data_IF_268708801303
#
_entry.id   IF_268708801303
#
_cell.length_a   1.000
_cell.length_b   1.000
_cell.length_c   1.000
_cell.angle_alpha   90.00
_cell.angle_beta   90.00
_cell.angle_gamma   90.00
#
_symmetry.space_group_name_H-M   'P 1'
#
loop_
_entity.id
_entity.type
_entity.pdbx_description
1 polymer ?
#
# COMPACT_ATOMS: atom_id res chain seq x y z
N UNK A 1 46.06 -52.71 -2.36
CA UNK A 1 45.76 -51.45 -3.47
C UNK A 1 44.92 -50.50 -3.16
N UNK A 2 44.59 -49.57 -2.87
CA UNK A 2 43.76 -48.49 -1.81
C UNK A 2 43.44 -47.28 -3.18
N UNK A 3 44.51 -46.80 -3.52
CA UNK A 3 44.66 -45.73 -4.17
C UNK A 3 44.08 -45.02 -5.69
N UNK A 4 43.08 -46.48 -6.07
CA UNK A 4 42.10 -46.23 -7.32
C UNK A 4 40.57 -45.69 -6.82
N UNK A 5 40.06 -45.94 -5.73
CA UNK A 5 39.23 -45.50 -5.46
C UNK A 5 38.63 -44.32 -4.80
N UNK A 6 39.83 -43.92 -4.30
CA UNK A 6 39.78 -42.29 -3.81
C UNK A 6 40.02 -41.15 -4.71
N UNK A 7 40.88 -41.40 -5.96
CA UNK A 7 41.13 -40.64 -7.53
C UNK A 7 39.90 -40.52 -7.79
N UNK A 8 39.01 -41.91 -7.74
CA UNK A 8 37.85 -41.92 -8.61
C UNK A 8 36.80 -40.99 -7.99
N UNK A 9 36.48 -40.57 -6.58
CA UNK A 9 35.17 -40.11 -5.46
C UNK A 9 35.73 -38.80 -6.07
N UNK A 10 36.81 -38.19 -5.80
CA UNK A 10 37.49 -37.00 -5.70
C UNK A 10 37.67 -36.61 -7.14
N UNK A 11 37.50 -36.90 -8.42
CA UNK A 11 37.12 -36.35 -9.50
C UNK A 11 35.72 -36.23 -10.01
N UNK A 12 35.27 -37.38 -9.11
CA UNK A 12 33.41 -37.04 -9.52
C UNK A 12 33.12 -35.92 -8.56
N UNK A 13 33.48 -35.89 -7.26
CA UNK A 13 33.29 -34.45 -6.59
C UNK A 13 33.33 -32.99 -7.42
N UNK A 14 35.04 -33.25 -7.94
CA UNK A 14 34.97 -31.99 -8.74
C UNK A 14 34.29 -31.87 -10.11
N UNK A 15 34.26 -32.86 -10.71
CA UNK A 15 33.12 -32.66 -11.52
C UNK A 15 31.71 -32.01 -10.69
N UNK A 16 31.09 -32.53 -10.11
CA UNK A 16 29.78 -31.85 -9.59
C UNK A 16 29.73 -30.82 -8.59
N UNK A 17 31.53 -30.37 -8.50
CA UNK A 17 31.51 -28.85 -8.08
C UNK A 17 31.90 -27.74 -9.45
N UNK A 18 32.71 -28.37 -10.54
CA UNK A 18 32.75 -28.29 -11.58
C UNK A 18 31.28 -27.87 -12.76
N UNK A 19 30.74 -28.57 -12.53
CA UNK A 19 29.02 -28.64 -13.00
C UNK A 19 28.20 -27.91 -12.24
N UNK A 20 27.86 -27.87 -11.02
CA UNK A 20 27.38 -26.62 -9.65
C UNK A 20 27.94 -25.24 -10.01
N UNK A 21 29.50 -25.16 -10.32
CA UNK A 21 30.05 -23.98 -10.82
C UNK A 21 29.24 -22.90 -12.06
N UNK A 22 29.68 -24.28 -13.15
CA UNK A 22 29.36 -23.51 -14.34
C UNK A 22 27.81 -23.26 -15.03
N UNK A 23 27.08 -24.42 -14.05
CA UNK A 23 25.27 -23.51 -13.69
C UNK A 23 25.04 -22.47 -12.87
N UNK A 24 25.48 -22.30 -11.90
CA UNK A 24 25.66 -20.61 -10.97
C UNK A 24 26.33 -19.85 -12.07
N UNK A 25 27.22 -20.05 -12.63
CA UNK A 25 28.15 -18.77 -13.06
C UNK A 25 27.14 -19.11 -14.53
N UNK A 26 26.22 -19.48 -15.04
CA UNK A 26 25.56 -19.73 -16.53
C UNK A 26 24.15 -18.75 -15.88
N UNK A 27 23.41 -18.99 -15.21
CA UNK A 27 22.21 -18.41 -14.13
C UNK A 27 23.07 -16.57 -13.55
N UNK A 28 23.83 -16.65 -13.41
CA UNK A 28 24.48 -15.40 -12.61
C UNK A 28 24.80 -14.87 -13.67
N UNK A 29 25.37 -14.80 -15.62
CA UNK A 29 25.43 -14.32 -16.28
C UNK A 29 24.00 -14.45 -16.97
N UNK A 30 23.07 -15.22 -17.05
CA UNK A 30 21.86 -15.09 -17.37
C UNK A 30 21.45 -13.55 -16.66
N UNK A 31 20.59 -13.78 -15.88
CA UNK A 31 20.28 -13.21 -14.74
C UNK A 31 21.32 -11.45 -14.96
N UNK A 32 22.54 -11.41 -15.01
CA UNK A 32 22.69 -10.78 -15.23
C UNK A 32 22.90 -9.24 -16.93
N UNK A 33 22.84 -10.55 -17.56
CA UNK A 33 22.91 -10.13 -19.35
C UNK A 33 21.39 -9.37 -18.99
N UNK A 34 20.33 -10.26 -19.01
CA UNK A 34 19.01 -10.01 -19.40
C UNK A 34 18.65 -8.77 -18.36
N UNK A 35 18.90 -8.49 -17.01
CA UNK A 35 18.94 -7.69 -16.28
C UNK A 35 19.25 -6.42 -16.42
N UNK A 36 20.69 -5.87 -17.34
CA UNK A 36 21.26 -4.86 -17.93
C UNK A 36 20.74 -4.31 -19.21
N UNK A 37 20.35 -5.12 -19.78
CA UNK A 37 19.80 -4.69 -20.97
C UNK A 37 18.57 -3.80 -21.19
N UNK A 38 17.37 -4.41 -19.63
CA UNK A 38 16.03 -4.01 -19.17
C UNK A 38 16.84 -2.83 -18.49
N UNK A 39 17.55 -2.48 -17.89
CA UNK A 39 17.92 -1.70 -17.16
C UNK A 39 18.74 -0.37 -17.68
N UNK A 40 19.59 -0.52 -19.04
CA UNK A 40 19.49 0.56 -20.00
C UNK A 40 18.89 1.18 -20.90
N UNK A 41 17.48 0.59 -20.89
CA UNK A 41 16.08 1.28 -21.16
C UNK A 41 15.70 1.70 -20.50
N UNK A 42 15.57 1.65 -18.73
CA UNK A 42 14.37 1.97 -17.97
C UNK A 42 15.76 3.34 -17.36
N UNK A 43 16.83 4.05 -17.59
CA UNK A 43 17.83 4.57 -17.03
C UNK A 43 17.19 5.83 -17.43
N UNK A 44 16.32 6.22 -18.32
CA UNK A 44 15.72 7.48 -18.74
C UNK A 44 14.56 8.19 -18.08
N UNK A 45 13.86 7.58 -17.49
CA UNK A 45 12.75 8.05 -16.25
C UNK A 45 13.30 7.96 -14.92
N UNK A 46 13.94 9.02 -14.10
CA UNK A 46 14.06 9.45 -12.66
C UNK A 46 12.39 8.90 -12.26
N UNK A 47 12.88 8.23 -11.00
CA UNK A 47 12.34 7.44 -9.92
C UNK A 47 11.89 7.98 -9.04
N UNK A 48 10.31 7.81 -8.51
CA UNK A 48 9.92 7.31 -6.77
C UNK A 48 8.71 6.72 -7.26
N UNK A 49 8.51 6.22 -7.30
CA UNK A 49 7.10 5.12 -7.26
C UNK A 49 7.79 3.61 -6.95
N UNK A 50 6.80 3.66 -4.98
CA UNK A 50 7.10 2.62 -4.43
C UNK A 50 5.58 1.35 -5.12
N UNK A 51 6.72 0.88 -6.33
CA UNK A 51 6.17 -0.28 -7.20
C UNK A 51 6.17 -1.42 -6.02
N UNK A 52 5.26 -1.99 -5.42
CA UNK A 52 5.59 -3.15 -4.65
C UNK A 52 5.52 -4.50 -6.10
N UNK A 53 6.97 -5.27 -6.29
CA UNK A 53 7.08 -5.96 -7.55
C UNK A 53 5.81 -6.91 -7.14
N UNK A 54 5.20 -7.58 -8.58
CA UNK A 54 3.95 -8.64 -8.97
C UNK A 54 4.58 -10.01 -9.29
N UNK A 55 4.19 -10.90 -8.58
CA UNK A 55 4.28 -12.44 -8.96
C UNK A 55 2.84 -12.56 -9.53
N UNK A 56 3.27 -13.06 -11.34
CA UNK A 56 1.80 -13.60 -11.93
C UNK A 56 2.41 -15.74 -11.94
N UNK A 57 1.76 -16.16 -10.99
CA UNK A 57 1.92 -17.47 -11.43
C UNK A 57 0.87 -17.70 -12.33
N UNK A 58 1.00 -18.10 -13.64
CA UNK A 58 0.58 -18.34 -14.68
C UNK A 58 0.47 -20.58 -14.46
N UNK A 59 -1.08 -20.65 -14.16
CA UNK A 59 -1.20 -22.61 -13.98
C UNK A 59 -2.70 -23.12 -14.87
N UNK A 60 -2.56 -24.12 -15.58
CA UNK A 60 -3.28 -24.91 -16.75
C UNK A 60 -2.76 -25.18 -17.58
N UNK A 61 -3.58 -25.50 -18.36
CA UNK A 61 -2.89 -25.89 -20.04
C UNK A 61 -2.37 -25.09 -21.06
N UNK A 62 -2.71 -23.80 -20.78
CA UNK A 62 -2.57 -22.86 -22.05
C UNK A 62 -1.47 -21.92 -21.09
N UNK A 63 -0.64 -22.33 -20.05
CA UNK A 63 0.05 -21.49 -19.28
C UNK A 63 1.19 -20.74 -20.11
N UNK A 64 1.69 -21.58 -20.86
CA UNK A 64 2.97 -21.47 -21.48
C UNK A 64 2.45 -20.40 -22.47
N UNK A 65 1.37 -20.08 -23.25
CA UNK A 65 0.82 -19.24 -24.05
C UNK A 65 0.77 -17.93 -23.55
N UNK A 66 0.16 -18.24 -22.60
CA UNK A 66 -0.53 -16.70 -21.15
C UNK A 66 0.60 -16.18 -21.06
N UNK A 67 1.47 -17.01 -20.44
CA UNK A 67 2.38 -16.56 -19.96
C UNK A 67 3.62 -15.52 -20.90
N UNK A 68 4.03 -15.92 -21.81
CA UNK A 68 4.83 -15.35 -23.36
C UNK A 68 3.73 -14.27 -23.60
N UNK A 69 2.66 -14.43 -23.42
CA UNK A 69 2.17 -13.05 -24.20
C UNK A 69 1.97 -11.98 -23.33
N UNK A 70 1.79 -12.09 -22.15
CA UNK A 70 1.87 -11.37 -20.94
C UNK A 70 3.11 -10.57 -20.83
N UNK A 71 4.26 -11.44 -21.09
CA UNK A 71 5.47 -11.11 -20.79
C UNK A 71 6.19 -10.34 -21.59
N UNK A 72 5.56 -10.25 -22.91
CA UNK A 72 5.81 -9.80 -24.03
C UNK A 72 5.14 -8.39 -23.95
N UNK A 73 3.88 -8.04 -23.52
CA UNK A 73 3.66 -6.99 -23.05
C UNK A 73 3.79 -6.38 -22.22
N UNK A 74 4.09 -6.55 -20.39
CA UNK A 74 4.19 -6.45 -19.34
C UNK A 74 5.65 -5.69 -19.42
N UNK A 75 6.67 -6.36 -19.91
CA UNK A 75 8.00 -6.86 -20.27
C UNK A 75 8.75 -7.56 -18.77
N UNK A 76 7.54 -8.27 -18.24
CA UNK A 76 8.63 -9.07 -17.11
C UNK A 76 9.05 -10.22 -17.80
N UNK A 77 9.82 -10.18 -16.64
CA UNK A 77 10.89 -11.66 -17.30
C UNK A 77 9.97 -12.88 -16.73
N UNK A 78 9.74 -14.32 -17.49
CA UNK A 78 9.41 -15.21 -17.55
C UNK A 78 10.23 -16.49 -16.36
N UNK A 79 9.79 -16.88 -16.20
CA UNK A 79 10.95 -18.51 -15.73
C UNK A 79 9.65 -19.26 -15.61
N UNK A 80 10.08 -20.63 -16.40
CA UNK A 80 8.95 -21.87 -17.03
C UNK A 80 10.04 -22.78 -16.72
N UNK A 81 8.56 -23.35 -15.23
CA UNK A 81 9.19 -24.58 -14.97
C UNK A 81 9.43 -25.40 -15.88
N UNK A 82 8.71 -25.69 -16.94
CA UNK A 82 9.27 -27.00 -18.29
C UNK A 82 10.60 -27.18 -18.98
N UNK A 83 11.14 -25.55 -18.90
CA UNK A 83 12.34 -25.38 -19.24
C UNK A 83 13.15 -25.63 -18.73
N UNK A 84 13.56 -25.56 -17.60
CA UNK A 84 14.25 -25.99 -16.37
C UNK A 84 14.69 -27.53 -15.98
N UNK A 85 13.23 -27.46 -16.15
CA UNK A 85 13.07 -29.75 -16.59
C UNK A 85 14.00 -29.58 -17.34
N UNK A 86 13.53 -29.48 -18.82
CA UNK A 86 14.35 -30.00 -20.28
C UNK A 86 15.63 -30.05 -19.96
N UNK A 87 16.10 -29.32 -18.88
CA UNK A 87 17.58 -28.83 -18.88
C UNK A 87 18.60 -30.00 -17.99
N UNK A 88 17.71 -30.25 -16.81
CA UNK A 88 17.77 -31.17 -15.84
C UNK A 88 17.33 -32.79 -16.61
N UNK A 89 19.01 -33.60 -16.57
CA UNK A 89 18.86 -34.72 -17.16
C UNK A 89 18.54 -35.68 -15.98
N UNK A 90 17.32 -36.50 -16.19
CA UNK A 90 16.58 -37.51 -15.85
C UNK A 90 16.75 -37.88 -14.02
N UNK A 91 15.90 -37.17 -13.32
CA UNK A 91 15.80 -37.76 -11.90
C UNK A 91 14.06 -38.36 -11.30
N UNK A 92 14.10 -39.18 -10.23
CA UNK A 92 12.94 -38.99 -10.31
C UNK A 92 12.18 -38.22 -9.14
N UNK A 93 12.60 -37.11 -8.87
CA UNK A 93 12.18 -35.76 -8.17
C UNK A 93 12.03 -34.47 -9.32
N UNK A 94 12.26 -34.53 -10.34
CA UNK A 94 12.55 -33.49 -11.72
C UNK A 94 11.49 -32.20 -11.43
N UNK A 95 10.44 -32.08 -11.05
CA UNK A 95 9.47 -31.28 -10.96
C UNK A 95 9.84 -30.30 -9.35
N UNK A 96 10.30 -31.08 -7.86
CA UNK A 96 10.41 -30.31 -7.29
C UNK A 96 11.74 -29.90 -7.18
N UNK A 97 12.57 -30.22 -7.91
CA UNK A 97 14.09 -29.27 -7.93
C UNK A 97 13.63 -28.64 -9.04
N UNK A 98 13.15 -28.26 -9.87
CA UNK A 98 12.84 -27.77 -10.95
C UNK A 98 12.06 -26.08 -10.30
N UNK A 99 11.38 -26.27 -9.64
CA UNK A 99 10.16 -25.33 -8.64
C UNK A 99 11.22 -24.92 -8.24
N UNK A 100 12.30 -25.19 -7.39
CA UNK A 100 13.03 -24.96 -6.45
C UNK A 100 14.28 -23.85 -7.02
N UNK A 101 14.38 -24.22 -8.29
CA UNK A 101 14.99 -23.21 -9.28
C UNK A 101 14.31 -22.39 -9.82
N UNK A 102 13.19 -22.30 -9.96
CA UNK A 102 12.26 -21.38 -10.49
C UNK A 102 12.16 -20.57 -9.47
N UNK A 103 11.84 -20.64 -8.18
CA UNK A 103 11.59 -19.65 -7.11
C UNK A 103 12.75 -18.74 -6.68
N UNK A 104 13.94 -19.42 -6.94
CA UNK A 104 15.67 -19.05 -6.88
C UNK A 104 15.43 -17.81 -7.55
N UNK A 105 15.34 -18.18 -8.99
CA UNK A 105 15.68 -17.22 -10.14
C UNK A 105 14.45 -15.68 -9.76
N UNK A 106 13.34 -16.55 -9.61
CA UNK A 106 12.54 -15.00 -8.88
C UNK A 106 12.58 -15.08 -7.58
N UNK A 107 12.96 -15.16 -7.14
CA UNK A 107 13.80 -14.64 -5.62
C UNK A 107 15.13 -13.21 -5.93
N UNK A 108 15.95 -13.40 -6.80
CA UNK A 108 16.81 -12.57 -7.35
C UNK A 108 16.22 -11.62 -8.05
N UNK A 109 15.01 -11.55 -8.89
CA UNK A 109 14.47 -10.82 -9.52
C UNK A 109 13.66 -9.73 -8.99
N UNK A 110 12.85 -9.95 -7.68
CA UNK A 110 12.04 -9.73 -7.09
C UNK A 110 12.75 -9.14 -5.48
N UNK A 111 13.83 -9.56 -5.39
CA UNK A 111 14.26 -8.82 -4.08
C UNK A 111 15.56 -7.65 -4.86
N UNK A 112 16.72 -8.03 -5.88
CA UNK A 112 18.03 -8.14 -5.60
C UNK A 112 17.13 -6.78 -7.19
N UNK A 113 16.58 -7.41 -7.99
CA UNK A 113 16.16 -6.26 -8.75
C UNK A 113 14.63 -5.63 -8.97
N UNK A 114 14.03 -5.65 -7.81
CA UNK A 114 12.65 -5.27 -7.77
C UNK A 114 12.03 -5.11 -8.94
N UNK A 115 11.99 -6.41 -9.82
CA UNK A 115 11.25 -7.16 -10.60
C UNK A 115 9.69 -7.05 -10.81
N UNK A 116 8.65 -6.94 -11.18
CA UNK A 116 7.75 -8.28 -11.58
C UNK A 116 8.32 -9.69 -12.31
N UNK A 117 7.97 -10.65 -11.71
CA UNK A 117 8.17 -11.87 -12.88
C UNK A 117 6.78 -12.58 -13.31
N UNK A 118 6.65 -13.39 -14.10
CA UNK A 118 5.78 -14.57 -14.72
C UNK A 118 6.58 -15.14 -14.65
N UNK A 119 5.87 -16.84 -13.71
CA UNK A 119 6.21 -17.58 -13.97
C UNK A 119 5.23 -18.65 -14.06
N UNK A 120 5.27 -19.59 -14.66
CA UNK A 120 4.82 -20.60 -15.57
C UNK A 120 5.11 -21.96 -14.67
N UNK A 121 3.56 -22.45 -14.32
CA UNK A 121 3.87 -23.79 -13.33
C UNK A 121 2.57 -25.07 -13.14
N UNK A 122 3.32 -25.71 -13.38
CA UNK A 122 2.04 -26.39 -12.97
C UNK A 122 0.95 -26.60 -11.99
N UNK A 123 1.66 -26.36 -10.65
CA UNK A 123 0.57 -25.86 -9.69
C UNK A 123 -0.03 -27.21 -8.90
N UNK A 124 0.51 -28.21 -9.02
CA UNK A 124 -0.16 -28.82 -8.68
C UNK A 124 -0.18 -29.38 -7.30
N UNK A 125 0.87 -29.37 -6.84
CA UNK A 125 1.02 -29.66 -5.24
C UNK A 125 0.74 -28.21 -4.23
N UNK A 126 0.57 -28.70 -3.34
CA UNK A 126 0.36 -27.38 -2.31
C UNK A 126 1.22 -26.86 -1.51
N UNK A 127 2.31 -27.44 -1.28
CA UNK A 127 3.48 -27.15 -1.15
C UNK A 127 4.10 -25.79 -1.93
N UNK A 128 3.89 -26.34 -2.91
CA UNK A 128 4.40 -25.46 -3.71
C UNK A 128 3.91 -24.16 -3.77
N UNK A 129 2.37 -23.68 -3.82
CA UNK A 129 1.71 -22.66 -3.88
C UNK A 129 1.79 -21.86 -2.48
N UNK A 130 2.07 -22.78 -0.98
CA UNK A 130 2.69 -22.53 0.27
C UNK A 130 4.01 -21.12 0.30
N UNK A 131 4.82 -21.79 -0.92
CA UNK A 131 6.34 -21.52 -0.93
C UNK A 131 6.14 -20.36 -2.03
N UNK A 132 5.39 -19.98 -2.72
CA UNK A 132 5.06 -18.91 -3.68
C UNK A 132 4.34 -17.85 -2.18
N UNK A 133 3.65 -17.93 -1.68
CA UNK A 133 3.18 -17.18 -0.83
C UNK A 133 4.24 -16.82 -0.06
N UNK A 134 5.21 -17.52 0.57
CA UNK A 134 6.03 -17.21 1.65
C UNK A 134 7.01 -16.32 0.92
N UNK A 135 7.73 -16.80 -0.42
CA UNK A 135 8.19 -15.94 -1.44
C UNK A 135 7.69 -14.85 -1.26
N UNK A 136 6.76 -14.33 -1.78
CA UNK A 136 5.91 -13.25 -1.84
C UNK A 136 5.82 -12.22 -1.14
N UNK A 137 5.57 -13.01 0.51
CA UNK A 137 5.68 -12.14 1.31
C UNK A 137 6.87 -11.72 1.82
N UNK A 138 7.94 -12.54 1.93
CA UNK A 138 9.35 -12.37 1.57
C UNK A 138 10.06 -11.31 1.07
N UNK A 139 9.64 -11.16 0.15
CA UNK A 139 10.10 -9.81 -0.76
C UNK A 139 9.36 -8.85 -0.68
N UNK A 140 7.95 -8.75 0.02
CA UNK A 140 7.58 -7.72 -0.06
C UNK A 140 6.42 -7.46 -1.59
N UNK A 141 6.26 -8.70 -2.21
CA UNK A 141 5.64 -8.88 -3.51
C UNK A 141 3.96 -9.19 -3.55
N UNK A 142 3.72 -8.76 -4.71
CA UNK A 142 2.14 -9.26 -4.33
C UNK A 142 1.96 -10.41 -5.89
N UNK A 143 1.16 -11.16 -5.28
CA UNK A 143 0.81 -12.58 -5.56
C UNK A 143 -0.12 -12.77 -6.58
N UNK A 144 -0.68 -13.00 -8.15
CA UNK A 144 -1.47 -13.74 -8.70
C UNK A 144 -1.82 -14.57 -9.18
N UNK A 145 -2.31 -15.06 -9.03
CA UNK A 145 -2.90 -16.58 -9.65
C UNK A 145 -3.70 -16.57 -10.87
N UNK A 146 -3.06 -17.25 -12.33
CA UNK A 146 -3.82 -16.79 -13.61
C UNK A 146 -4.28 -18.50 -13.50
N UNK A 147 -5.54 -18.38 -13.99
CA UNK A 147 -5.84 -20.11 -13.71
C UNK A 147 -6.09 -20.02 -15.42
N UNK A 148 -5.64 -21.31 -15.97
CA UNK A 148 -5.70 -21.49 -17.46
C UNK A 148 -6.93 -22.91 -17.58
N UNK A 149 -7.99 -22.05 -17.47
CA UNK A 149 -8.84 -23.66 -17.59
C UNK A 149 -9.10 -24.47 -18.89
N UNK A 150 -9.21 -25.51 -18.26
CA UNK A 150 -8.98 -27.06 -18.99
C UNK A 150 -10.20 -26.77 -20.13
N UNK A 151 -10.66 -26.96 -21.58
CA UNK A 151 -11.34 -27.04 -22.23
C UNK A 151 -12.61 -27.72 -22.32
N UNK A 152 -12.65 -28.83 -21.02
CA UNK A 152 -13.72 -29.25 -20.72
C UNK A 152 -14.56 -28.97 -19.39
N UNK A 153 -13.80 -27.66 -18.90
CA UNK A 153 -14.62 -26.81 -18.10
C UNK A 153 -14.33 -27.97 -16.51
N UNK A 154 -13.55 -28.55 -16.42
CA UNK A 154 -13.30 -29.30 -15.22
C UNK A 154 -12.42 -28.24 -14.05
N UNK A 155 -12.70 -28.24 -12.79
CA UNK A 155 -12.62 -27.66 -11.91
C UNK A 155 -11.26 -27.64 -11.20
N UNK A 156 -10.12 -26.89 -11.19
CA UNK A 156 -8.72 -27.45 -10.29
C UNK A 156 -9.09 -26.67 -8.56
N UNK A 157 -8.30 -27.45 -7.95
CA UNK A 157 -8.67 -27.64 -6.24
C UNK A 157 -8.95 -26.10 -6.31
N UNK A 158 -9.71 -25.60 -4.93
CA UNK A 158 -9.59 -24.42 -4.59
C UNK A 158 -8.43 -23.98 -3.76
N UNK A 159 -7.64 -22.82 -4.27
CA UNK A 159 -6.69 -21.50 -3.81
C UNK A 159 -7.42 -20.82 -2.88
N UNK A 160 -7.04 -20.66 -1.90
CA UNK A 160 -7.77 -20.30 -0.52
C UNK A 160 -6.62 -19.30 -0.49
N UNK A 161 -6.73 -17.92 -0.16
CA UNK A 161 -6.35 -16.58 0.09
C UNK A 161 -5.03 -15.88 -0.50
N UNK A 162 -5.59 -16.24 -2.07
CA UNK A 162 -4.45 -15.64 -3.23
C UNK A 162 -5.89 -14.93 -4.51
N UNK A 163 -5.34 -13.96 -4.68
CA UNK A 163 -6.27 -13.45 -6.17
C UNK A 163 -6.40 -14.31 -7.22
N UNK A 164 -7.59 -14.66 -7.91
CA UNK A 164 -7.28 -15.88 -8.89
C UNK A 164 -8.18 -15.10 -10.03
N UNK A 165 -7.34 -14.91 -11.25
CA UNK A 165 -7.99 -14.44 -12.59
C UNK A 165 -8.37 -15.58 -13.54
N UNK A 166 -9.04 -15.50 -14.15
CA UNK A 166 -9.49 -17.26 -15.14
C UNK A 166 -9.27 -16.50 -16.86
N UNK A 167 -9.03 -17.38 -17.37
CA UNK A 167 -8.56 -17.17 -18.69
C UNK A 167 -9.50 -18.22 -19.30
N UNK A 168 -10.27 -17.58 -20.09
CA UNK A 168 -11.37 -18.25 -20.41
C UNK A 168 -10.61 -19.12 -21.84
N UNK A 169 -11.28 -20.23 -21.54
CA UNK A 169 -10.81 -21.11 -22.37
C UNK A 169 -11.64 -21.61 -24.01
N UNK A 170 -12.61 -20.57 -23.93
CA UNK A 170 -13.12 -20.60 -24.90
C UNK A 170 -12.72 -19.83 -26.06
N UNK A 171 -11.90 -18.78 -25.97
CA UNK A 171 -11.34 -17.50 -27.32
C UNK A 171 -10.69 -18.34 -27.58
N UNK A 172 -10.72 -18.28 -29.03
CA UNK A 172 -9.22 -18.69 -29.60
C UNK A 172 -8.00 -18.55 -29.55
N UNK A 173 -7.87 -16.94 -29.40
CA UNK A 173 -6.32 -16.09 -28.96
C UNK A 173 -6.55 -15.67 -27.67
N UNK A 174 -5.56 -15.19 -26.97
CA UNK A 174 -5.67 -14.36 -25.64
C UNK A 174 -5.19 -13.26 -25.57
N UNK A 175 -5.57 -12.25 -25.40
CA UNK A 175 -5.36 -10.77 -25.71
C UNK A 175 -4.46 -10.25 -24.15
N UNK A 176 -3.87 -10.42 -24.44
CA UNK A 176 -2.68 -9.77 -23.23
C UNK A 176 -2.73 -8.34 -23.11
N UNK A 177 -3.10 -7.77 -23.84
CA UNK A 177 -3.15 -6.24 -23.44
C UNK A 177 -4.87 -5.62 -22.60
N UNK A 178 -5.83 -6.46 -23.52
CA UNK A 178 -7.32 -6.31 -23.34
C UNK A 178 -7.43 -7.23 -21.76
N UNK A 179 -6.67 -8.13 -21.38
CA UNK A 179 -6.49 -9.48 -20.00
C UNK A 179 -5.79 -8.11 -19.02
N UNK A 180 -5.02 -7.31 -19.25
CA UNK A 180 -4.04 -6.92 -18.10
C UNK A 180 -4.98 -5.57 -18.05
N UNK A 181 -5.62 -5.05 -18.90
CA UNK A 181 -6.96 -3.91 -18.88
C UNK A 181 -8.26 -4.14 -17.92
N UNK A 182 -8.73 -5.13 -18.20
CA UNK A 182 -9.92 -5.65 -18.08
C UNK A 182 -9.91 -6.64 -16.65
N UNK A 183 -8.74 -7.11 -16.45
CA UNK A 183 -8.74 -8.05 -15.40
C UNK A 183 -7.80 -7.93 -14.07
N UNK A 184 -6.01 -8.12 -14.85
CA UNK A 184 -5.18 -7.53 -13.96
C UNK A 184 -4.88 -6.46 -13.50
N UNK A 185 -5.42 -5.24 -13.92
CA UNK A 185 -5.34 -4.04 -13.08
C UNK A 185 -6.01 -3.89 -12.53
N UNK A 186 -7.60 -4.50 -12.42
CA UNK A 186 -8.42 -4.53 -11.40
C UNK A 186 -7.75 -5.09 -10.49
N UNK A 187 -7.60 -6.39 -10.20
CA UNK A 187 -6.69 -6.96 -9.44
C UNK A 187 -5.61 -6.21 -8.91
N UNK A 188 -4.56 -5.70 -9.27
CA UNK A 188 -3.76 -5.06 -8.78
C UNK A 188 -4.55 -3.80 -7.73
N UNK A 189 -5.43 -3.22 -8.59
CA UNK A 189 -6.43 -1.83 -7.86
C UNK A 189 -7.06 -2.31 -6.64
N UNK A 190 -7.73 -3.78 -6.59
CA UNK A 190 -8.49 -4.10 -6.00
C UNK A 190 -7.53 -4.93 -4.83
N UNK A 191 -6.46 -5.44 -4.69
CA UNK A 191 -5.93 -6.07 -3.66
C UNK A 191 -4.80 -5.29 -2.61
N UNK A 192 -4.84 -3.85 -3.12
CA UNK A 192 -3.99 -2.77 -2.10
C UNK A 192 -5.98 -2.82 -1.33
N UNK A 193 -5.96 -2.86 -0.45
CA UNK A 193 -6.67 -1.96 0.78
C UNK A 193 -6.25 -0.36 0.48
N UNK A 194 -7.27 0.31 0.65
CA UNK A 194 -6.55 1.70 -0.24
C UNK A 194 -6.18 2.55 0.91
N UNK A 195 -4.66 2.48 0.96
CA UNK A 195 -4.12 3.18 1.97
C UNK A 195 -3.24 4.21 1.25
N UNK A 196 -3.61 4.38 -0.29
CA UNK A 196 -3.06 5.08 -1.14
C UNK A 196 -3.25 6.41 -1.21
N UNK A 197 -2.34 7.43 -1.36
CA UNK A 197 -2.85 9.25 -1.16
C UNK A 197 -4.02 9.35 -2.59
N UNK A 198 -4.80 10.23 -1.88
CA UNK A 198 -6.01 10.61 -2.84
C UNK A 198 -5.16 12.31 -3.51
N UNK A 199 -4.70 11.97 -4.33
CA UNK A 199 -4.43 13.50 -5.32
C UNK A 199 -4.90 14.35 -6.02
N UNK A 200 -4.47 15.71 -5.98
CA UNK A 200 -5.73 16.74 -6.31
C UNK A 200 -5.47 16.94 -7.76
N UNK A 201 -6.24 17.00 -9.19
CA UNK A 201 -5.93 16.97 -10.47
C UNK A 201 -7.60 18.57 -10.20
N UNK A 202 -6.49 19.13 -11.62
CA UNK A 202 -7.28 20.29 -12.41
C UNK A 202 -8.47 20.00 -12.92
N UNK A 203 -8.16 19.00 -13.90
CA UNK A 203 -8.33 18.79 -15.35
C UNK A 203 -8.78 17.32 -15.65
N UNK A 204 -9.43 16.90 -15.97
CA UNK A 204 -10.10 15.50 -16.34
C UNK A 204 -9.34 15.16 -17.74
N UNK A 205 -8.53 14.21 -17.85
CA UNK A 205 -8.33 13.18 -19.26
C UNK A 205 -9.48 12.65 -20.03
N UNK A 206 -9.67 13.50 -21.14
CA UNK A 206 -10.95 13.07 -21.92
C UNK A 206 -10.98 11.64 -21.98
N UNK A 207 -11.85 10.88 -21.55
CA UNK A 207 -12.65 9.66 -22.55
C UNK A 207 -13.37 8.51 -21.98
N UNK A 208 -13.69 9.19 -20.25
CA UNK A 208 -14.53 8.15 -19.94
C UNK A 208 -15.27 9.05 -18.67
N UNK A 209 -16.64 9.01 -18.66
CA UNK A 209 -17.56 9.74 -17.56
C UNK A 209 -17.37 8.83 -15.98
N UNK A 210 -16.38 9.48 -15.72
CA UNK A 210 -16.28 9.28 -14.24
C UNK A 210 -17.10 9.94 -13.12
N UNK A 211 -17.69 8.96 -12.34
CA UNK A 211 -18.22 9.39 -11.05
C UNK A 211 -17.68 9.48 -9.62
N UNK A 212 -18.06 10.42 -9.12
CA UNK A 212 -17.72 10.74 -7.48
C UNK A 212 -18.37 9.71 -6.73
N UNK A 213 -17.41 8.78 -6.23
CA UNK A 213 -17.67 7.98 -5.15
C UNK A 213 -18.37 8.72 -4.32
N UNK A 214 -18.47 9.54 -3.75
CA UNK A 214 -19.49 9.94 -2.60
C UNK A 214 -20.48 10.38 -2.49
N UNK A 215 -20.91 11.29 -3.85
CA UNK A 215 -22.29 11.67 -4.45
C UNK A 215 -22.80 11.44 -5.47
N UNK A 216 -21.81 9.86 -5.94
CA UNK A 216 -22.19 9.42 -7.14
C UNK A 216 -23.09 10.36 -8.79
N UNK A 217 -22.26 11.47 -8.79
CA UNK A 217 -22.87 12.11 -9.73
C UNK A 217 -21.31 12.48 -10.86
N UNK A 218 -21.51 12.37 -12.02
CA UNK A 218 -20.25 13.02 -12.77
C UNK A 218 -19.68 13.34 -12.58
N UNK A 219 -18.18 13.54 -12.50
CA UNK A 219 -16.90 14.47 -12.70
C UNK A 219 -16.98 14.96 -13.53
N UNK A 220 -16.80 16.19 -13.91
CA UNK A 220 -16.64 17.40 -15.06
C UNK A 220 -15.57 18.18 -14.68
N UNK A 221 -14.70 18.43 -13.30
CA UNK A 221 -13.83 19.34 -12.82
C UNK A 221 -12.86 18.64 -11.85
N UNK A 222 -12.57 19.55 -11.57
CA UNK A 222 -11.49 19.55 -10.34
C UNK A 222 -11.56 18.64 -9.59
N UNK A 223 -11.00 17.07 -9.17
CA UNK A 223 -10.94 16.18 -8.59
C UNK A 223 -9.92 15.52 -7.89
N UNK A 224 -10.26 14.51 -6.86
CA UNK A 224 -9.29 13.59 -6.16
C UNK A 224 -9.49 12.77 -6.80
N UNK A 225 -8.01 11.87 -6.86
CA UNK A 225 -8.19 10.57 -7.56
C UNK A 225 -7.18 9.39 -6.56
N UNK A 226 -7.21 8.09 -6.12
CA UNK A 226 -6.37 7.44 -5.74
C UNK A 226 -5.22 7.92 -7.06
N UNK A 227 -4.01 7.60 -6.59
CA UNK A 227 -3.09 7.68 -7.33
C UNK A 227 -2.63 6.88 -8.23
N UNK A 228 -2.42 5.22 -7.34
CA UNK A 228 -2.70 4.41 -8.13
C UNK A 228 -4.02 4.30 -9.51
N UNK A 229 -4.76 5.10 -9.42
CA UNK A 229 -6.07 4.81 -10.27
C UNK A 229 -6.63 4.14 -9.76
N UNK A 230 -7.44 3.81 -8.60
CA UNK A 230 -8.42 2.74 -8.20
C UNK A 230 -9.94 3.42 -8.24
N UNK A 231 -10.35 3.15 -9.26
CA UNK A 231 -11.97 3.88 -9.60
C UNK A 231 -13.24 3.66 -8.79
N UNK A 232 -12.24 3.43 -7.42
CA UNK A 232 -13.28 3.32 -6.20
C UNK A 232 -13.12 4.55 -5.70
N UNK A 233 -12.21 5.48 -5.75
CA UNK A 233 -11.86 6.41 -4.67
C UNK A 233 -11.51 7.89 -6.11
N UNK A 234 -12.65 8.35 -6.49
CA UNK A 234 -12.28 9.48 -6.91
C UNK A 234 -13.23 10.43 -6.46
N UNK A 235 -13.21 11.42 -6.09
CA UNK A 235 -14.40 12.32 -5.72
C UNK A 235 -14.10 13.71 -6.26
N UNK A 236 -15.31 14.73 -6.41
CA UNK A 236 -15.42 15.71 -6.72
C UNK A 236 -14.38 16.71 -5.70
N UNK A 237 -13.91 17.56 -5.70
CA UNK A 237 -12.85 18.25 -4.80
C UNK A 237 -13.37 18.39 -3.64
N UNK A 238 -14.75 19.12 -4.07
CA UNK A 238 -16.29 19.63 -2.79
C UNK A 238 -16.33 18.72 -1.94
N UNK A 239 -16.42 17.23 -2.58
CA UNK A 239 -16.89 16.33 -2.05
C UNK A 239 -16.02 15.34 -1.21
N UNK A 240 -14.78 15.63 -1.61
CA UNK A 240 -13.17 14.91 -0.71
C UNK A 240 -13.05 15.77 0.58
N UNK A 241 -13.20 17.12 0.28
CA UNK A 241 -13.05 18.37 1.15
C UNK A 241 -14.60 18.50 2.27
N UNK A 242 -15.30 17.55 1.77
CA UNK A 242 -17.07 17.90 2.62
C UNK A 242 -16.84 18.24 4.08
N UNK A 243 -16.78 18.82 4.85
CA UNK A 243 -16.08 19.01 6.64
C UNK A 243 -16.79 17.82 6.97
N UNK A 244 -18.00 16.85 7.07
CA UNK A 244 -18.73 16.10 7.59
C UNK A 244 -19.18 16.62 8.70
N UNK A 245 -19.22 16.25 10.05
CA UNK A 245 -20.21 16.76 11.31
C UNK A 245 -18.66 17.07 11.90
N UNK A 246 -17.72 17.96 11.78
CA UNK A 246 -16.67 18.10 12.65
C UNK A 246 -17.51 19.13 13.60
N UNK A 247 -18.58 19.75 13.72
CA UNK A 247 -19.29 20.12 15.25
C UNK A 247 -19.60 19.50 16.12
N UNK A 248 -20.53 18.08 15.60
CA UNK A 248 -20.61 17.11 16.85
C UNK A 248 -19.38 16.62 17.26
N UNK A 249 -18.03 16.08 16.20
CA UNK A 249 -16.93 15.55 16.46
C UNK A 249 -16.43 15.90 17.67
N UNK A 250 -16.32 17.85 17.61
CA UNK A 250 -15.83 18.44 18.27
C UNK A 250 -16.25 18.29 19.83
N UNK A 251 -17.73 18.78 19.85
CA UNK A 251 -18.64 18.40 21.44
C UNK A 251 -18.26 17.08 22.07
N UNK A 252 -18.75 16.17 21.36
CA UNK A 252 -18.87 14.48 21.76
C UNK A 252 -17.94 13.77 20.72
N UNK A 253 -16.39 14.12 20.99
CA UNK A 253 -15.53 13.47 20.26
C UNK A 253 -15.25 11.72 20.27
N UNK A 254 -15.78 10.70 19.39
CA UNK A 254 -15.74 9.53 20.16
C UNK A 254 -14.02 9.21 20.74
N UNK A 255 -14.06 8.65 22.15
CA UNK A 255 -12.66 8.03 22.61
C UNK A 255 -11.62 7.46 21.69
N UNK A 256 -12.57 6.40 20.83
CA UNK A 256 -11.73 5.91 19.91
C UNK A 256 -11.01 6.80 18.82
N UNK A 257 -11.34 7.98 18.54
CA UNK A 257 -10.55 8.87 17.60
C UNK A 257 -9.12 9.35 18.07
N UNK A 258 -9.66 9.38 19.95
CA UNK A 258 -8.06 10.23 20.88
C UNK A 258 -7.29 9.53 21.34
N UNK A 259 -8.13 7.72 21.95
CA UNK A 259 -7.58 6.96 22.57
C UNK A 259 -7.48 5.38 21.74
N UNK A 260 -6.35 4.69 21.90
CA UNK A 260 -6.40 3.32 21.73
C UNK A 260 -7.36 2.55 22.32
N UNK A 261 -8.57 2.65 21.55
CA UNK A 261 -9.83 1.81 22.03
C UNK A 261 -9.51 -0.05 21.30
N UNK A 262 -10.08 -1.45 22.10
CA UNK A 262 -10.13 -2.76 21.20
C UNK A 262 -10.47 -2.59 20.38
N UNK A 263 -11.62 -1.89 19.82
CA UNK A 263 -12.22 -2.33 18.81
C UNK A 263 -13.13 -0.59 18.22
N UNK A 264 -13.51 -0.65 16.90
CA UNK A 264 -13.67 0.72 16.87
C UNK A 264 -15.63 0.53 16.52
N UNK A 265 -16.02 1.67 17.18
CA UNK A 265 -17.40 2.14 17.84
C UNK A 265 -18.36 2.71 16.96
N UNK A 266 -18.14 2.38 15.17
CA UNK A 266 -19.11 3.62 14.71
C UNK A 266 -20.37 2.99 14.90
N UNK A 267 -21.69 3.97 14.94
CA UNK A 267 -23.12 4.27 15.13
C UNK A 267 -23.53 3.34 13.91
N UNK A 268 -22.96 3.59 12.94
CA UNK A 268 -23.79 2.88 11.61
C UNK A 268 -22.23 2.13 10.99
N UNK A 269 -22.17 1.28 10.50
CA UNK A 269 -20.94 0.09 9.82
C UNK A 269 -21.54 -0.09 8.34
N UNK A 270 -20.87 0.19 7.60
CA UNK A 270 -20.74 0.08 6.05
C UNK A 270 -20.00 -0.79 5.79
N UNK A 271 -20.11 -2.01 4.75
CA UNK A 271 -19.22 -2.41 3.78
C UNK A 271 -18.86 -1.88 2.87
N UNK A 272 -17.60 -1.95 2.67
CA UNK A 272 -16.41 -1.79 0.81
C UNK A 272 -17.12 -2.81 0.12
N UNK A 273 -17.00 -2.38 -1.32
CA UNK A 273 -17.36 -2.97 -2.51
C UNK A 273 -17.08 -4.30 -2.22
N UNK A 274 -15.79 -4.32 -1.92
CA UNK A 274 -15.10 -5.91 -1.84
C UNK A 274 -15.76 -6.73 -0.85
N UNK A 275 -15.86 -6.37 0.43
CA UNK A 275 -16.88 -7.13 1.21
C UNK A 275 -17.99 -7.81 1.11
N UNK A 276 -18.74 -6.25 0.55
CA UNK A 276 -20.37 -7.21 -0.02
C UNK A 276 -20.21 -7.83 -0.96
N UNK A 277 -19.20 -8.15 -1.82
CA UNK A 277 -19.05 -8.99 -3.13
C UNK A 277 -18.61 -9.86 -2.46
N UNK A 278 -18.02 -9.95 -1.77
CA UNK A 278 -17.40 -11.32 -0.94
C UNK A 278 -18.74 -11.68 0.26
N UNK A 279 -19.51 -11.24 0.04
CA UNK A 279 -21.29 -11.62 1.39
C UNK A 279 -20.33 -11.60 3.03
N UNK A 280 -19.35 -10.79 2.96
CA UNK A 280 -18.80 -10.65 4.16
C UNK A 280 -19.31 -9.79 4.70
N UNK A 281 -19.74 -9.54 6.31
CA UNK A 281 -19.94 -8.67 7.28
C UNK A 281 -19.10 -7.75 7.38
N UNK A 282 -19.32 -6.47 7.72
CA UNK A 282 -17.99 -5.29 8.13
C UNK A 282 -17.32 -5.87 8.95
N UNK A 283 -15.77 -5.52 8.59
CA UNK A 283 -14.87 -6.14 9.55
C UNK A 283 -13.90 -4.90 9.68
N UNK A 284 -13.65 -4.66 11.20
CA UNK A 284 -12.80 -3.14 11.80
C UNK A 284 -11.58 -3.95 11.23
N UNK A 285 -10.79 -5.12 10.74
CA UNK A 285 -9.84 -5.41 10.14
C UNK A 285 -9.81 -5.44 8.59
N UNK A 286 -10.70 -4.21 8.02
CA UNK A 286 -10.51 -4.19 6.73
C UNK A 286 -11.12 -2.56 6.74
N UNK A 287 -9.55 -1.92 6.30
CA UNK A 287 -9.24 -0.08 6.26
C UNK A 287 -10.34 0.17 5.05
N UNK A 288 -11.04 -0.33 3.88
CA UNK A 288 -11.97 0.19 3.05
C UNK A 288 -13.61 0.02 4.00
N UNK A 289 -13.75 -0.83 4.51
CA UNK A 289 -14.93 -1.21 5.59
C UNK A 289 -14.95 0.40 6.78
N UNK A 290 -13.83 0.63 7.08
CA UNK A 290 -13.78 1.54 7.96
C UNK A 290 -14.02 2.99 7.08
N UNK A 291 -13.28 3.19 6.03
CA UNK A 291 -13.26 3.96 4.99
C UNK A 291 -14.61 4.54 4.54
N UNK A 292 -15.50 3.23 4.31
CA UNK A 292 -16.65 3.94 3.90
C UNK A 292 -17.54 3.85 4.57
N UNK A 293 -17.17 3.31 5.68
CA UNK A 293 -18.41 3.78 7.34
C UNK A 293 -17.73 5.46 7.30
N UNK A 294 -17.05 5.85 7.47
CA UNK A 294 -16.60 7.15 7.55
C UNK A 294 -17.36 8.17 6.62
N UNK A 295 -17.41 7.53 5.28
CA UNK A 295 -18.09 8.34 4.08
C UNK A 295 -19.21 8.73 4.15
N UNK A 296 -19.80 7.22 4.92
CA UNK A 296 -21.31 7.55 5.04
C UNK A 296 -21.88 7.92 6.17
N UNK A 297 -21.18 7.71 6.97
CA UNK A 297 -21.27 8.76 8.14
C UNK A 297 -20.93 10.05 8.39
N UNK A 298 -20.33 10.55 7.79
CA UNK A 298 -19.88 11.76 7.46
C UNK A 298 -19.26 12.55 8.59
N UNK A 299 -18.51 10.84 9.29
CA UNK A 299 -17.89 11.48 10.69
C UNK A 299 -16.76 12.65 10.49
N UNK A 300 -15.61 12.44 9.46
CA UNK A 300 -14.75 12.93 9.27
C UNK A 300 -14.64 13.41 7.67
N UNK A 301 -13.78 14.70 7.35
CA UNK A 301 -13.15 14.90 6.63
C UNK A 301 -12.46 13.87 5.50
N UNK A 302 -12.58 13.69 4.25
CA UNK A 302 -11.36 12.59 3.71
C UNK A 302 -10.11 13.14 3.14
N UNK A 303 -10.17 14.77 2.60
CA UNK A 303 -8.97 15.32 2.82
C UNK A 303 -9.36 16.99 3.42
N UNK A 304 -8.25 17.41 4.10
CA UNK A 304 -8.11 18.39 4.72
C UNK A 304 -6.98 18.99 4.42
N UNK A 305 -7.60 20.88 3.97
CA UNK A 305 -6.42 21.54 2.81
C UNK A 305 -5.83 22.30 4.79
N UNK A 306 -4.99 21.76 5.89
CA UNK A 306 -4.69 22.60 6.84
C UNK A 306 -3.80 23.88 6.77
N UNK A 307 -4.30 24.87 7.68
CA UNK A 307 -3.54 26.02 7.70
C UNK A 307 -1.82 25.69 7.76
N UNK A 308 -1.49 24.83 8.96
CA UNK A 308 -0.28 24.39 9.56
C UNK A 308 0.39 23.74 8.06
N UNK A 309 0.33 23.42 6.83
CA UNK A 309 0.83 22.89 6.41
C UNK A 309 0.13 22.93 4.92
N UNK A 310 1.26 23.37 3.47
CA UNK A 310 0.82 23.40 2.31
C UNK A 310 0.21 22.74 1.82
N UNK A 311 0.33 21.13 1.49
CA UNK A 311 -0.27 19.89 0.89
C UNK A 311 -1.59 19.51 1.50
N UNK A 312 -2.24 18.52 0.78
CA UNK A 312 -3.58 18.46 1.17
C UNK A 312 -3.26 17.28 2.06
N UNK A 313 -3.83 17.31 3.61
CA UNK A 313 -4.20 15.98 4.34
C UNK A 313 -4.68 15.04 4.11
N UNK A 314 -4.75 13.68 3.95
CA UNK A 314 -5.65 12.09 3.80
C UNK A 314 -6.19 11.68 4.94
N UNK A 315 -7.65 11.44 4.82
CA UNK A 315 -7.67 10.78 6.38
C UNK A 315 -7.17 9.54 6.25
N UNK A 316 -6.65 8.92 7.48
CA UNK A 316 -5.83 7.51 7.65
C UNK A 316 -6.51 6.81 8.48
N UNK A 317 -7.53 5.63 7.81
CA UNK A 317 -7.94 4.65 8.90
C UNK A 317 -7.53 3.30 8.88
N UNK A 318 -6.70 3.16 10.05
CA UNK A 318 -6.05 1.72 9.88
C UNK A 318 -6.31 0.48 11.24
N UNK A 319 -7.04 -0.55 10.40
CA UNK A 319 -7.26 -1.76 11.50
C UNK A 319 -6.64 -1.79 12.24
N UNK A 320 -6.62 -1.68 14.19
CA UNK A 320 -6.66 -1.96 14.93
C UNK A 320 -5.50 -2.84 15.09
N UNK A 321 -5.95 -4.41 14.50
CA UNK A 321 -5.05 -5.36 14.62
C UNK A 321 -3.23 -5.14 14.32
N UNK A 322 -3.24 -3.82 13.31
CA UNK A 322 -2.07 -3.05 12.48
C UNK A 322 -1.00 -2.36 13.78
N UNK A 323 -1.58 -2.07 14.88
CA UNK A 323 -0.85 -1.67 16.02
C UNK A 323 -0.03 -0.43 15.02
N UNK A 324 -0.56 0.11 14.54
CA UNK A 324 -0.11 1.49 13.46
C UNK A 324 -0.30 2.64 14.34
N UNK A 325 1.32 3.50 14.64
CA UNK A 325 1.68 4.30 15.51
C UNK A 325 2.28 5.38 14.63
N UNK A 326 1.78 6.60 14.77
CA UNK A 326 2.35 7.87 14.03
C UNK A 326 3.33 9.02 15.28
N UNK A 327 3.66 9.70 15.22
CA UNK A 327 3.72 11.14 16.02
C UNK A 327 3.32 12.26 15.21
N UNK A 328 2.65 13.15 16.06
CA UNK A 328 1.44 14.14 15.59
C UNK A 328 2.63 15.51 15.25
N UNK A 329 2.61 15.85 14.26
CA UNK A 329 3.71 16.84 13.98
C UNK A 329 3.04 18.88 14.68
N UNK A 330 1.78 18.79 15.38
CA UNK A 330 1.47 19.58 15.84
C UNK A 330 1.58 19.44 17.38
N UNK A 331 1.15 18.36 18.10
CA UNK A 331 1.39 18.20 19.91
C UNK A 331 3.05 17.51 19.68
N UNK A 332 3.03 16.58 19.09
CA UNK A 332 4.78 16.05 19.10
C UNK A 332 4.18 14.69 19.80
N UNK A 333 2.95 14.32 20.51
CA UNK A 333 2.58 13.30 21.13
C UNK A 333 2.29 11.90 19.55
N UNK A 334 2.24 10.81 20.21
CA UNK A 334 1.65 9.50 19.57
C UNK A 334 0.85 9.13 19.51
N UNK A 335 0.32 8.88 18.44
CA UNK A 335 -1.16 8.74 17.89
C UNK A 335 -1.03 7.15 17.38
N UNK A 336 -3.13 6.85 17.42
CA UNK A 336 -2.68 5.04 16.92
C UNK A 336 -3.71 5.30 15.87
N UNK A 337 -3.43 4.53 14.76
CA UNK A 337 -4.41 3.98 14.09
C UNK A 337 -5.18 4.78 13.37
N UNK A 338 -5.61 6.38 13.73
CA UNK A 338 -6.54 7.22 12.87
C UNK A 338 -5.67 8.55 12.69
N UNK A 339 -5.50 8.91 11.34
CA UNK A 339 -4.72 10.18 11.21
C UNK A 339 -5.00 11.21 9.88
N UNK A 340 -4.69 12.23 10.18
CA UNK A 340 -4.35 12.92 8.81
C UNK A 340 -2.92 12.90 8.70
N UNK A 341 -3.07 12.51 7.02
CA UNK A 341 -1.19 12.47 6.77
C UNK A 341 -1.11 13.05 5.22
N UNK A 342 -0.25 14.02 5.47
CA UNK A 342 0.69 14.14 4.17
C UNK A 342 1.66 13.09 3.55
N UNK A 343 1.42 12.56 2.46
CA UNK A 343 2.21 11.38 1.97
C UNK A 343 3.45 12.25 1.11
N UNK A 344 3.59 13.42 0.74
CA UNK A 344 4.60 14.30 0.36
C UNK A 344 5.93 14.70 1.40
N UNK A 345 5.11 15.01 2.50
CA UNK A 345 5.84 15.68 3.81
C UNK A 345 6.26 14.84 5.09
N UNK A 346 5.52 13.39 5.05
CA UNK A 346 5.28 12.54 6.19
C UNK A 346 4.96 13.47 7.89
N UNK A 347 4.19 14.26 7.26
CA UNK A 347 3.95 15.04 7.85
C UNK A 347 2.67 14.40 8.36
N UNK A 348 2.00 14.24 9.96
CA UNK A 348 0.89 13.62 10.66
C UNK A 348 0.19 14.54 11.45
N UNK A 349 -1.20 14.39 11.35
CA UNK A 349 -1.82 15.02 12.38
C UNK A 349 -2.63 14.02 13.50
N UNK A 350 -3.08 14.14 14.79
CA UNK A 350 -3.79 13.75 15.25
C UNK A 350 -5.65 14.02 14.69
N UNK A 351 -6.41 13.90 14.59
CA UNK A 351 -7.61 14.07 14.91
C UNK A 351 -8.06 15.22 15.93
N UNK A 352 -7.84 15.15 16.45
CA UNK A 352 -7.75 15.80 17.61
C UNK A 352 -7.20 16.87 17.61
N UNK A 353 -6.14 17.17 17.03
CA UNK A 353 -4.78 18.48 16.81
C UNK A 353 -5.36 19.03 15.83
N UNK A 354 -6.03 18.34 14.91
CA UNK A 354 -7.03 19.23 13.53
C UNK A 354 -7.73 19.78 14.02
N UNK A 355 -8.59 19.24 14.98
CA UNK A 355 -9.96 20.08 15.49
C UNK A 355 -9.46 20.96 16.42
N UNK A 356 -8.46 21.39 16.70
CA UNK A 356 -8.19 22.72 17.53
C UNK A 356 -8.43 24.04 17.25
N UNK A 357 -8.99 24.86 17.83
CA UNK A 357 -10.05 25.57 17.50
C UNK A 357 -8.60 27.08 17.45
N UNK A 358 -8.94 27.73 16.27
CA UNK A 358 -7.70 28.71 15.13
C UNK A 358 -8.05 29.82 16.67
N UNK A 359 -8.54 30.31 17.78
CA UNK A 359 -8.51 30.74 18.82
C UNK A 359 -9.30 30.40 19.88
N UNK A 360 -8.76 30.61 20.77
CA UNK A 360 -9.59 30.43 22.23
C UNK A 360 -9.74 31.53 23.21
N UNK A 361 -11.26 32.31 23.78
CA UNK A 361 -11.73 32.94 24.80
C UNK A 361 -10.93 32.81 26.25
N UNK A 362 -9.74 32.97 26.97
CA UNK A 362 -9.83 32.81 28.63
C UNK A 362 -10.44 33.54 29.20
N UNK A 363 -11.60 33.16 30.76
CA UNK A 363 -12.00 33.83 31.51
C UNK A 363 -11.32 35.27 32.36
N UNK A 364 -10.01 34.42 32.23
CA UNK A 364 -9.20 35.25 33.09
C UNK A 364 -8.52 36.17 32.49
N UNK A 365 -8.37 36.24 31.41
CA UNK A 365 -7.13 37.20 30.23
C UNK A 365 -8.32 37.75 29.41
N UNK A 366 -7.88 38.72 28.98
CA UNK A 366 -9.23 40.07 28.55
C UNK A 366 -8.44 39.49 27.27
N UNK A 367 -7.58 39.01 26.59
CA UNK A 367 -7.25 39.15 25.78
C UNK A 367 -7.67 37.62 24.75
N UNK A 368 -7.83 36.90 23.25
CA UNK A 368 -7.88 35.86 23.03
C UNK A 368 -6.73 35.12 21.94
N UNK A 369 -6.35 34.50 22.70
CA UNK A 369 -4.99 33.53 22.43
C UNK A 369 -5.34 32.68 21.00
N UNK A 370 -4.15 32.54 20.41
CA UNK A 370 -4.09 32.12 18.59
C UNK A 370 -3.26 30.93 18.75
N UNK A 371 -4.17 30.14 17.87
CA UNK A 371 -2.97 28.69 17.53
C UNK A 371 -2.09 29.13 16.56
N UNK A 372 -0.87 28.79 16.93
CA UNK A 372 0.15 29.14 16.08
C UNK A 372 1.03 27.94 15.58
N UNK A 373 1.31 27.85 14.23
CA UNK A 373 2.11 26.28 13.89
C UNK A 373 3.48 26.65 13.48
N UNK A 374 3.86 27.92 13.48
CA UNK A 374 5.54 28.03 12.86
C UNK A 374 6.13 28.69 13.96
N UNK A 375 7.69 28.72 13.83
CA UNK A 375 8.69 29.07 14.68
C UNK A 375 9.08 30.30 13.80
N UNK A 376 8.81 30.81 13.07
CA UNK A 376 9.71 31.83 12.05
C UNK A 376 9.51 33.52 11.96
N UNK A 377 8.50 33.96 12.76
CA UNK A 377 9.17 35.20 13.33
C UNK A 377 10.02 35.18 14.18
N UNK A 378 11.59 35.70 14.20
CA UNK A 378 12.77 35.63 14.73
C UNK A 378 12.52 36.44 16.42
N UNK A 379 11.36 37.13 16.52
CA UNK A 379 10.49 37.54 17.44
C UNK A 379 10.38 36.26 18.74
N UNK A 380 9.81 35.53 18.31
CA UNK A 380 9.31 34.24 18.88
C UNK A 380 10.62 32.88 19.55
N UNK A 381 11.88 33.57 19.31
CA UNK A 381 12.89 32.81 20.10
C UNK A 381 13.13 32.69 21.17
N UNK A 382 12.76 34.28 21.75
CA UNK A 382 12.94 34.96 23.15
C UNK A 382 11.92 34.33 23.60
N UNK A 383 10.85 33.67 23.34
CA UNK A 383 9.89 33.49 24.08
C UNK A 383 9.48 31.83 24.24
N UNK A 384 10.56 31.40 24.32
CA UNK A 384 10.55 29.49 24.89
C UNK A 384 10.13 29.22 25.98
N UNK A 385 9.57 30.13 26.83
CA UNK A 385 8.74 29.23 28.12
C UNK A 385 7.25 29.55 28.20
N UNK A 386 6.73 29.00 28.51
CA UNK A 386 4.72 28.71 28.66
C UNK A 386 4.79 29.27 29.85
N UNK A 387 3.31 30.72 29.68
CA UNK A 387 3.01 31.37 30.54
C UNK A 387 2.37 30.22 31.64
N UNK A 388 1.28 29.18 31.43
CA UNK A 388 0.76 28.56 32.51
C UNK A 388 1.49 27.94 33.17
N UNK A 389 2.72 27.15 32.68
CA UNK A 389 2.90 26.12 33.60
C UNK A 389 4.62 26.82 34.10
N UNK A 390 5.13 27.69 33.46
CA UNK A 390 6.74 28.08 33.19
C UNK A 390 7.46 27.45 33.35
N UNK A 391 7.37 26.61 32.41
CA UNK A 391 8.69 25.32 31.31
C UNK A 391 8.65 25.46 29.59
N UNK A 392 9.74 25.39 29.82
CA UNK A 392 10.35 25.75 28.41
C UNK A 392 9.23 24.70 27.07
N UNK A 393 9.16 25.30 25.95
CA UNK A 393 8.46 24.50 24.74
C UNK A 393 9.07 24.51 23.75
N UNK A 394 9.18 23.30 22.94
CA UNK A 394 9.33 22.35 22.04
C UNK A 394 9.14 23.34 20.81
N UNK A 395 10.68 24.27 20.23
CA UNK A 395 10.40 24.91 18.55
C UNK A 395 9.35 24.47 17.84
N UNK A 396 9.43 22.84 17.42
CA UNK A 396 9.18 22.44 16.63
C UNK A 396 7.18 22.24 16.88
N UNK A 397 6.71 22.10 18.18
CA UNK A 397 5.38 21.96 18.67
C UNK A 397 4.92 23.54 18.75
N UNK A 398 3.48 23.17 18.35
CA UNK A 398 2.12 24.21 18.10
C UNK A 398 1.84 24.54 19.32
N UNK A 399 1.31 25.99 19.27
CA UNK A 399 1.21 26.43 20.55
C UNK A 399 -0.07 27.26 20.39
N UNK A 400 -0.35 28.37 21.73
CA UNK A 400 -1.33 29.51 21.62
C UNK A 400 -0.25 30.66 22.15
N UNK A 401 -0.86 31.37 21.41
CA UNK A 401 0.15 32.87 21.51
C UNK A 401 -0.76 34.07 21.27
N UNK A 402 -0.44 35.00 22.48
CA UNK A 402 -1.23 36.17 22.51
C UNK A 402 -0.24 37.32 22.34
N UNK A 403 -0.38 38.14 20.77
CA UNK A 403 -0.03 39.20 20.51
C UNK A 403 0.02 40.39 21.63
N UNK A 404 -0.98 40.63 22.42
CA UNK A 404 -1.25 41.31 23.70
C UNK A 404 -0.62 41.31 24.71
N UNK A 405 -0.20 40.07 25.09
CA UNK A 405 0.14 39.48 26.27
C UNK A 405 1.82 39.39 25.72
N UNK A 406 2.08 39.21 24.92
CA UNK A 406 3.36 38.74 24.29
C UNK A 406 3.72 37.52 25.02
N UNK A 407 2.63 36.57 25.38
CA UNK A 407 3.30 35.45 25.80
C UNK A 407 2.61 33.83 24.98
N UNK A 408 3.07 32.89 25.22
CA UNK A 408 2.85 31.73 24.39
C UNK A 408 2.52 30.73 25.85
N UNK A 409 1.79 29.97 25.12
CA UNK A 409 0.90 28.51 26.11
C UNK A 409 1.03 27.28 25.16
N UNK A 410 1.40 26.35 25.86
CA UNK A 410 1.30 24.84 25.26
C UNK A 410 0.05 24.54 25.09
N UNK A 411 -0.14 23.84 24.01
CA UNK A 411 -1.91 23.18 23.52
C UNK A 411 -2.41 22.50 24.98
N UNK A 412 -1.94 21.46 25.99
CA UNK A 412 -2.45 20.66 26.54
C UNK A 412 -2.78 21.83 28.02
N UNK A 413 -1.61 23.22 27.99
CA UNK A 413 -1.80 24.23 29.43
C UNK A 413 -3.36 25.00 29.18
N UNK A 414 -3.54 24.82 27.85
CA UNK A 414 -4.99 25.32 27.37
C UNK A 414 -5.96 24.50 27.68
N UNK A 415 -5.91 23.40 27.13
CA UNK A 415 -7.18 22.99 27.23
C UNK A 415 -6.96 22.01 28.74
N UNK A 416 -6.29 21.72 29.68
CA UNK A 416 -6.20 21.56 31.08
C UNK A 416 -6.75 22.55 31.84
N UNK A 417 -7.27 23.58 31.38
CA UNK A 417 -7.66 24.94 32.15
C UNK A 417 -8.49 24.99 31.85
N UNK A 418 -9.38 24.71 30.01
CA UNK A 418 -10.67 24.94 30.17
C UNK A 418 -11.74 23.72 30.71
N UNK A 419 -11.06 22.23 31.24
CA UNK A 419 -11.59 21.28 31.56
C UNK A 419 -11.98 21.60 33.37
N UNK A 420 -11.23 22.45 33.86
CA UNK A 420 -11.41 22.98 35.48
C UNK A 420 -11.93 24.10 35.81
N UNK A 421 -12.60 25.21 34.79
CA UNK A 421 -13.82 25.99 34.62
C UNK A 421 -15.33 25.16 34.30
#
# INVERSE_FOLDING_TARGET
MPNQKLKTAELHKNSELSRRWKITCFLIHAAFFYGTQTRKKMEKQEVEQLDAPIILAVKGQTRKTVAYELAKHLKYPVIDQDEITLVLQNSECLDNISFKIALSIASIQLKELKLGVIISIPLSQKEHLDNLKKQAKSAGAFLVIIQCLPKDGSNDFNIEGVPRLIVDPTKPTFDAEKFVSDELDKVRKRSYRHLHPLIFKNKLTAESKVECSRCQKTISGPNYQCFLGCDEYIFHKDCGEHPGNLEQVGKNCPKYLRVTEPEYLFPKKSNCKICEYKSKEFSDGCHDCLFQTNMEGEFLPIIVNHESHAHPLNLLMMPLSYNYEFRCSGCGGFGHSISYRCYDCNFNLHVSCMLLPQTVSYDYDKHPLRLTYDSLEQSYFEKSYCEACKKERNPGHWFYYCPACESSTHLDCVTNQLTRS
#
